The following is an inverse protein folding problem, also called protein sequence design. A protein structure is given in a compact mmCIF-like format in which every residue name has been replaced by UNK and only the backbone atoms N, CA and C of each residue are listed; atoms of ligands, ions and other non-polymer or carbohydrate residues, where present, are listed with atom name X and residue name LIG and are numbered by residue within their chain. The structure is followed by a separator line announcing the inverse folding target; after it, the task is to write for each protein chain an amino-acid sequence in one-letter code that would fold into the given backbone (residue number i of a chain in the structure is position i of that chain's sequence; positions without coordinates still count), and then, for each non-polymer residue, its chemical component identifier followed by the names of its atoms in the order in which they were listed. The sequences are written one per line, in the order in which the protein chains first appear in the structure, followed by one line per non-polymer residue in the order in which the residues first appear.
data_IF_345642243613
#
_entry.id   IF_345642243613
#
_cell.length_a   1.000
_cell.length_b   1.000
_cell.length_c   1.000
_cell.angle_alpha   90.00
_cell.angle_beta   90.00
_cell.angle_gamma   90.00
#
_symmetry.space_group_name_H-M   'P 1'
#
loop_
_entity.id
_entity.type
_entity.pdbx_description
1 polymer ?
#
# COMPACT_ATOMS: atom_id res chain seq x y z
N UNK A 1 14.55 8.28 33.47
CA UNK A 1 14.26 7.75 31.99
C UNK A 1 13.63 8.56 31.05
N UNK A 2 14.82 9.00 30.39
CA UNK A 2 13.91 10.32 28.70
C UNK A 2 13.34 9.66 27.70
N UNK A 3 13.24 8.21 27.79
CA UNK A 3 12.67 7.32 26.60
C UNK A 3 11.05 7.79 26.60
N UNK A 4 10.57 8.48 25.10
CA UNK A 4 8.96 7.95 25.21
C UNK A 4 8.81 6.99 24.23
N UNK A 5 7.20 6.62 24.40
CA UNK A 5 7.12 5.75 23.55
C UNK A 5 6.68 5.90 22.20
N UNK A 6 6.77 5.68 21.05
CA UNK A 6 6.48 5.88 19.81
C UNK A 6 5.24 6.86 19.35
N UNK A 7 4.95 7.78 18.95
CA UNK A 7 3.52 8.29 19.04
C UNK A 7 3.20 9.14 17.63
N UNK A 8 2.40 8.97 16.65
CA UNK A 8 2.02 9.65 15.10
C UNK A 8 0.04 9.99 15.88
N UNK A 9 -0.26 10.87 14.57
CA UNK A 9 -1.16 11.58 14.48
C UNK A 9 -1.60 11.26 12.83
N UNK A 10 -2.74 11.16 12.57
CA UNK A 10 -2.98 10.74 11.53
C UNK A 10 -4.89 11.02 11.13
N UNK A 11 -4.55 12.28 9.64
CA UNK A 11 -5.91 12.41 9.35
C UNK A 11 -6.51 12.11 7.70
N UNK A 12 -7.52 11.50 8.01
CA UNK A 12 -7.64 10.95 6.57
C UNK A 12 -8.76 11.90 6.36
N UNK A 13 -8.78 12.23 4.91
CA UNK A 13 -10.16 13.03 4.24
C UNK A 13 -10.53 11.93 2.92
N UNK A 14 -11.85 11.94 2.76
CA UNK A 14 -12.17 11.40 0.83
C UNK A 14 -13.46 11.81 1.03
N UNK A 15 -13.33 12.66 -0.19
CA UNK A 15 -14.39 12.66 -0.66
C UNK A 15 -15.10 12.21 -1.88
N UNK A 16 -16.36 11.42 -2.37
CA UNK A 16 -16.16 11.04 -3.93
C UNK A 16 -17.77 11.92 -4.18
N UNK A 17 -18.11 11.90 -5.41
CA UNK A 17 -19.15 13.48 -5.96
C UNK A 17 -19.55 12.83 -7.40
N UNK A 18 -20.62 12.34 -7.42
CA UNK A 18 -20.84 12.50 -8.89
C UNK A 18 -21.46 13.51 -9.38
N UNK A 19 -21.02 13.77 -10.46
CA UNK A 19 -21.46 15.46 -10.78
C UNK A 19 -22.19 14.89 -12.22
N UNK A 20 -22.74 15.87 -12.83
CA UNK A 20 -23.65 15.44 -13.73
C UNK A 20 -23.55 14.73 -15.25
N UNK A 21 -24.15 14.22 -15.73
CA UNK A 21 -23.82 13.31 -16.56
C UNK A 21 -22.88 12.13 -16.22
N UNK A 22 -23.22 11.60 -14.95
CA UNK A 22 -22.73 10.32 -14.79
C UNK A 22 -21.18 10.54 -14.89
N UNK A 23 -20.72 11.53 -14.51
CA UNK A 23 -18.98 11.79 -14.65
C UNK A 23 -19.20 11.53 -12.56
N UNK A 24 -17.64 10.69 -12.51
CA UNK A 24 -17.38 10.98 -10.91
C UNK A 24 -16.06 11.41 -10.57
N UNK A 25 -16.30 12.47 -9.68
CA UNK A 25 -15.00 12.80 -9.55
C UNK A 25 -14.81 12.84 -7.73
N UNK A 26 -13.26 12.47 -7.58
CA UNK A 26 -13.00 11.84 -6.40
C UNK A 26 -11.74 12.93 -6.12
N UNK A 27 -11.24 12.76 -4.46
CA UNK A 27 -10.34 13.81 -3.87
C UNK A 27 -10.54 12.50 -2.49
N UNK A 28 -9.28 13.07 -2.28
CA UNK A 28 -8.95 12.41 -1.09
C UNK A 28 -7.01 12.87 -0.64
N UNK A 29 -6.87 12.65 0.72
CA UNK A 29 -5.98 13.11 1.50
C UNK A 29 -5.59 12.23 2.89
N UNK A 30 -4.65 11.75 3.24
CA UNK A 30 -3.97 11.48 4.39
C UNK A 30 -2.89 11.88 4.82
N UNK A 31 -2.87 12.50 6.23
CA UNK A 31 -1.85 13.16 6.56
C UNK A 31 -1.57 12.64 8.03
N UNK A 32 0.02 12.37 7.87
CA UNK A 32 0.41 11.70 8.96
C UNK A 32 1.58 12.51 9.67
N UNK A 33 1.72 12.83 11.15
CA UNK A 33 2.96 13.70 11.65
C UNK A 33 3.24 12.82 13.06
N UNK A 34 4.87 12.56 12.67
CA UNK A 34 5.00 12.17 14.31
C UNK A 34 5.24 12.83 15.61
N UNK A 35 4.49 13.04 16.54
CA UNK A 35 5.27 13.49 17.80
C UNK A 35 6.31 12.72 18.31
N UNK A 36 6.91 11.79 18.59
CA UNK A 36 7.44 11.11 19.20
C UNK A 36 7.93 10.15 18.25
N UNK A 37 9.08 10.04 17.85
CA UNK A 37 10.17 9.31 16.81
C UNK A 37 10.96 8.16 17.45
N UNK A 38 11.35 7.07 16.51
CA UNK A 38 11.77 6.13 17.14
C UNK A 38 12.89 5.83 16.74
N UNK A 39 14.58 5.91 16.72
CA UNK A 39 15.65 5.27 15.80
C UNK A 39 16.44 4.20 16.77
N UNK A 40 17.21 4.15 15.81
CA UNK A 40 18.44 3.08 16.37
C UNK A 40 19.88 3.38 16.12
N UNK A 41 20.75 3.14 17.21
CA UNK A 41 21.78 3.54 16.94
C UNK A 41 23.34 2.51 17.90
N UNK A 42 24.01 1.79 17.16
CA UNK A 42 25.27 1.73 17.63
C UNK A 42 26.03 2.49 18.69
N UNK A 43 25.93 2.08 20.38
CA UNK A 43 26.62 3.17 21.27
C UNK A 43 27.80 2.74 21.06
N UNK A 44 28.41 1.41 20.49
CA UNK A 44 29.71 1.23 20.27
C UNK A 44 30.58 1.62 19.31
N UNK A 45 29.70 1.99 18.37
CA UNK A 45 30.40 2.39 16.96
C UNK A 45 30.77 3.96 17.05
N UNK A 46 32.41 3.67 17.04
CA UNK A 46 33.06 4.39 16.94
C UNK A 46 33.64 5.07 15.39
N UNK A 47 34.12 6.64 14.87
CA UNK A 47 34.25 7.02 13.71
C UNK A 47 35.79 6.25 13.75
N UNK A 48 36.38 5.76 12.60
CA UNK A 48 37.19 5.72 11.70
C UNK A 48 38.34 6.92 11.42
N UNK A 49 39.55 7.26 12.84
CA UNK A 49 40.16 8.06 12.46
C UNK A 49 41.58 7.62 11.65
N UNK A 50 42.37 8.15 10.71
CA UNK A 50 43.27 7.77 10.15
C UNK A 50 44.11 8.99 9.47
N UNK A 51 45.37 9.33 10.60
CA UNK A 51 46.16 10.96 10.71
C UNK A 51 45.52 11.77 11.04
N UNK A 52 44.53 11.55 12.11
CA UNK A 52 43.78 12.57 12.61
C UNK A 52 42.59 13.18 11.80
N UNK A 53 42.54 12.26 10.59
CA UNK A 53 41.05 13.01 9.75
C UNK A 53 40.20 11.53 9.61
N UNK A 54 39.19 11.98 9.26
CA UNK A 54 37.85 11.12 9.72
C UNK A 54 38.15 10.64 8.22
N UNK A 55 38.45 9.00 8.29
CA UNK A 55 38.09 8.40 7.02
C UNK A 55 37.24 7.98 6.19
N UNK A 56 37.08 8.07 5.04
CA UNK A 56 35.77 8.10 4.36
C UNK A 56 35.71 6.76 3.44
N UNK A 57 35.16 6.47 2.89
CA UNK A 57 35.05 5.36 1.63
C UNK A 57 35.29 6.24 0.85
N UNK A 58 35.51 5.53 -0.72
CA UNK A 58 35.82 6.24 -1.36
C UNK A 58 34.81 6.98 -2.76
N UNK A 59 33.42 6.54 -1.91
CA UNK A 59 32.20 7.21 -2.18
C UNK A 59 31.66 8.43 -1.45
N UNK A 60 32.70 8.93 -0.26
CA UNK A 60 32.34 9.87 0.83
C UNK A 60 31.62 9.16 1.73
N UNK A 61 31.70 8.37 2.01
CA UNK A 61 30.74 7.65 3.24
C UNK A 61 31.71 7.74 4.75
N UNK A 62 31.27 7.79 5.69
CA UNK A 62 31.40 7.80 6.83
C UNK A 62 32.44 6.49 7.37
N UNK A 63 33.49 5.98 7.42
CA UNK A 63 33.84 4.48 7.64
C UNK A 63 33.88 4.57 9.50
N UNK A 64 33.46 3.58 9.41
CA UNK A 64 33.03 2.94 11.06
C UNK A 64 34.34 1.95 11.56
N UNK A 65 35.13 1.91 13.50
CA UNK A 65 35.73 1.15 12.97
C UNK A 65 35.22 -0.13 13.68
N UNK A 66 34.93 -0.96 12.98
CA UNK A 66 34.80 -2.53 13.08
C UNK A 66 35.26 -3.82 12.40
N UNK A 67 36.87 -3.67 12.00
CA UNK A 67 37.38 -4.83 11.60
C UNK A 67 38.51 -4.89 11.94
N UNK A 68 38.80 -6.00 12.61
CA UNK A 68 40.11 -6.61 13.11
C UNK A 68 41.13 -6.47 12.10
N UNK A 69 41.03 -6.09 10.96
CA UNK A 69 41.94 -5.65 9.62
C UNK A 69 42.25 -4.20 9.21
N UNK A 70 41.28 -3.57 9.68
CA UNK A 70 42.11 -1.75 9.18
C UNK A 70 43.90 -1.83 10.18
N UNK A 71 43.78 -2.08 11.47
CA UNK A 71 45.45 -1.79 11.58
C UNK A 71 46.31 -3.04 10.84
N UNK A 72 45.82 -4.50 10.11
CA UNK A 72 46.03 -5.20 9.67
C UNK A 72 46.51 -4.49 8.13
N UNK A 73 45.50 -3.88 7.60
CA UNK A 73 46.01 -3.13 6.38
C UNK A 73 46.35 -2.12 6.26
N UNK A 74 46.94 -1.46 7.42
CA UNK A 74 47.29 -0.04 7.37
C UNK A 74 49.10 0.29 6.53
N UNK A 75 48.93 1.04 5.40
CA UNK A 75 50.00 1.20 5.34
C UNK A 75 50.97 1.85 6.35
N UNK A 76 52.27 1.36 5.85
CA UNK A 76 53.18 2.26 6.83
C UNK A 76 53.52 3.25 7.08
N UNK A 77 53.42 3.95 8.35
CA UNK A 77 53.67 5.26 8.59
C UNK A 77 52.69 5.87 8.79
N UNK A 78 51.38 4.84 8.39
CA UNK A 78 49.72 5.76 9.00
C UNK A 78 49.11 5.76 10.43
N UNK A 79 48.75 6.19 11.63
CA UNK A 79 48.25 6.33 12.41
C UNK A 79 47.28 5.85 12.16
N UNK A 80 46.17 5.10 12.81
CA UNK A 80 45.21 4.07 13.03
C UNK A 80 44.63 4.20 13.75
N UNK A 81 43.44 4.60 14.39
CA UNK A 81 42.66 4.29 15.80
C UNK A 81 42.19 3.08 15.88
N UNK A 82 41.71 2.41 15.39
CA UNK A 82 41.15 1.42 15.30
C UNK A 82 41.46 0.14 16.49
N UNK A 83 40.54 0.05 16.71
CA UNK A 83 40.22 -0.83 18.21
C UNK A 83 38.56 -1.63 17.75
N UNK A 84 39.19 -3.07 18.10
CA UNK A 84 37.98 -4.20 17.80
C UNK A 84 36.88 -3.74 19.01
N UNK A 85 35.73 -3.25 19.03
CA UNK A 85 35.01 -2.78 19.63
C UNK A 85 33.85 -3.90 20.54
N UNK A 86 34.01 -4.99 19.91
CA UNK A 86 33.15 -6.36 19.60
C UNK A 86 32.27 -6.45 19.03
N UNK A 87 31.27 -7.22 19.28
CA UNK A 87 30.06 -7.53 17.79
C UNK A 87 29.53 -6.48 17.41
N UNK A 88 29.74 -5.14 17.99
CA UNK A 88 28.67 -4.42 16.76
C UNK A 88 27.16 -4.24 17.00
N UNK A 89 27.14 -4.77 18.53
CA UNK A 89 25.08 -5.32 18.76
C UNK A 89 24.69 -4.43 19.91
N UNK A 90 25.84 -3.15 20.60
CA UNK A 90 25.26 -2.54 21.13
C UNK A 90 24.14 -1.46 20.87
N UNK A 91 22.95 -1.99 20.71
CA UNK A 91 22.05 -0.85 19.88
C UNK A 91 20.79 -0.52 20.94
N UNK A 92 21.11 0.91 21.35
CA UNK A 92 19.93 1.65 21.91
C UNK A 92 19.20 2.15 21.17
N UNK A 93 18.01 1.91 21.24
CA UNK A 93 16.30 2.74 20.78
C UNK A 93 16.62 4.26 21.80
N UNK A 94 16.06 5.59 20.95
CA UNK A 94 16.03 6.57 21.55
C UNK A 94 15.43 7.17 20.36
N UNK A 95 14.51 8.47 21.27
CA UNK A 95 13.69 9.55 20.52
C UNK A 95 14.50 10.31 19.91
N UNK A 96 15.09 10.28 18.69
CA UNK A 96 15.33 11.47 17.96
C UNK A 96 14.92 12.88 17.79
N UNK A 97 15.75 13.78 18.36
CA UNK A 97 15.42 15.19 18.49
C UNK A 97 14.86 15.97 17.05
N UNK A 98 14.48 15.56 15.67
CA UNK A 98 13.69 15.37 14.75
C UNK A 98 12.46 14.96 14.87
N UNK A 99 11.90 15.29 14.32
CA UNK A 99 10.19 14.62 14.04
C UNK A 99 9.42 14.97 11.90
N UNK A 100 8.50 13.95 11.94
CA UNK A 100 8.95 13.87 10.64
C UNK A 100 7.42 13.76 10.01
N UNK A 101 6.99 14.38 8.65
CA UNK A 101 5.12 14.20 8.74
C UNK A 101 5.22 13.92 7.28
N UNK A 102 4.02 12.90 6.71
CA UNK A 102 4.13 12.16 5.42
C UNK A 102 2.19 12.56 4.92
N UNK A 103 2.79 13.14 4.14
CA UNK A 103 0.93 13.76 3.12
C UNK A 103 0.93 13.20 2.02
N UNK A 104 -0.24 12.45 1.23
CA UNK A 104 -0.62 12.14 0.35
C UNK A 104 -2.25 12.77 0.18
N UNK A 105 -1.96 13.19 -1.57
CA UNK A 105 -3.26 13.65 -1.95
C UNK A 105 -3.44 13.18 -3.51
N UNK A 106 -4.63 12.94 -3.48
CA UNK A 106 -5.21 12.40 -4.81
C UNK A 106 -6.66 12.92 -5.22
N UNK A 107 -6.23 13.01 -6.58
CA UNK A 107 -7.53 13.54 -7.23
C UNK A 107 -7.62 12.69 -8.58
N UNK A 108 -9.40 12.45 -8.96
CA UNK A 108 -9.61 11.66 -9.69
C UNK A 108 -10.62 12.06 -10.24
N UNK A 109 -11.09 11.66 -12.02
CA UNK A 109 -11.87 11.95 -12.49
C UNK A 109 -12.52 10.37 -13.16
N UNK A 110 -13.57 9.44 -13.15
CA UNK A 110 -14.08 8.63 -13.60
C UNK A 110 -15.68 8.66 -14.49
N UNK A 111 -15.51 7.74 -15.35
CA UNK A 111 -17.15 7.82 -16.00
C UNK A 111 -17.18 6.56 -16.68
N UNK A 112 -18.36 6.08 -16.30
CA UNK A 112 -19.20 4.71 -17.15
C UNK A 112 -20.36 4.76 -17.98
N UNK A 113 -19.80 4.54 -19.23
CA UNK A 113 -20.70 4.68 -20.29
C UNK A 113 -21.67 3.55 -20.66
N UNK A 114 -23.00 3.85 -20.78
CA UNK A 114 -24.39 3.15 -20.91
C UNK A 114 -23.66 1.82 -22.25
N UNK A 115 -22.77 2.37 -23.13
CA UNK A 115 -22.66 1.05 -24.15
C UNK A 115 -20.93 0.76 -23.97
N UNK A 116 -20.66 0.46 -22.26
CA UNK A 116 -19.50 -0.58 -21.60
C UNK A 116 -18.21 0.13 -21.74
N UNK A 117 -18.18 1.38 -22.11
CA UNK A 117 -16.99 2.24 -22.11
C UNK A 117 -16.89 2.51 -20.86
N UNK A 118 -15.94 2.80 -20.17
CA UNK A 118 -15.53 3.33 -18.64
C UNK A 118 -14.09 4.05 -19.35
N UNK A 119 -13.96 5.09 -18.55
CA UNK A 119 -12.35 6.07 -18.16
C UNK A 119 -12.31 6.17 -16.66
N UNK A 120 -11.11 6.13 -16.21
CA UNK A 120 -10.63 6.84 -15.07
C UNK A 120 -9.20 7.58 -15.46
N UNK A 121 -9.11 8.59 -14.80
CA UNK A 121 -7.61 9.15 -14.86
C UNK A 121 -7.96 9.99 -13.13
N UNK A 122 -6.76 9.07 -12.75
CA UNK A 122 -6.16 9.85 -11.47
C UNK A 122 -4.73 10.90 -11.39
N UNK A 123 -4.40 11.66 -10.52
CA UNK A 123 -3.31 12.00 -10.10
C UNK A 123 -3.01 12.07 -8.95
N UNK A 124 -2.12 11.45 -8.01
CA UNK A 124 -1.31 11.05 -6.60
C UNK A 124 -0.56 12.03 -6.26
N UNK A 125 -0.09 12.81 -5.54
CA UNK A 125 1.04 13.45 -4.88
C UNK A 125 1.32 13.01 -3.34
N UNK A 126 2.50 12.88 -3.51
CA UNK A 126 3.02 12.12 -2.06
C UNK A 126 4.19 13.42 -1.89
N UNK A 127 4.34 13.71 -0.27
CA UNK A 127 5.75 14.25 0.59
C UNK A 127 6.10 13.22 1.31
N UNK A 128 6.70 12.67 1.74
CA UNK A 128 7.60 12.03 3.18
C UNK A 128 8.50 12.67 3.32
N UNK A 129 8.62 13.27 4.46
CA UNK A 129 9.69 13.45 5.82
C UNK A 129 9.69 12.64 6.58
N UNK A 130 10.87 11.36 6.68
CA UNK A 130 10.72 10.37 7.49
C UNK A 130 12.30 10.29 8.13
N UNK A 131 12.58 9.58 9.08
CA UNK A 131 13.54 9.07 9.87
C UNK A 131 14.13 8.21 8.63
N UNK A 132 15.21 8.12 8.71
CA UNK A 132 16.03 6.63 7.57
C UNK A 132 16.76 5.91 8.58
N UNK A 133 16.89 5.66 9.68
CA UNK A 133 17.34 5.17 10.48
C UNK A 133 15.96 4.45 11.50
N UNK A 134 14.75 4.67 11.07
CA UNK A 134 13.55 4.32 11.21
C UNK A 134 13.17 2.73 11.43
N UNK A 135 12.34 2.07 11.82
CA UNK A 135 12.65 0.54 11.74
C UNK A 135 11.40 0.02 10.36
N UNK A 136 12.45 -0.38 9.29
CA UNK A 136 11.66 -0.38 7.99
C UNK A 136 12.33 -1.35 7.87
N UNK A 137 11.28 -2.26 7.52
CA UNK A 137 11.24 -3.72 7.17
C UNK A 137 12.84 -4.65 7.48
N UNK A 138 13.54 -5.08 8.77
CA UNK A 138 14.42 -5.53 8.50
C UNK A 138 14.46 -6.64 9.61
N UNK A 139 14.83 -7.72 8.99
CA UNK A 139 14.92 -9.27 9.81
C UNK A 139 16.14 -8.92 10.56
N UNK A 140 17.16 -8.04 10.76
CA UNK A 140 18.37 -8.26 11.73
C UNK A 140 18.26 -6.81 12.69
N UNK A 141 18.99 -7.01 13.62
CA UNK A 141 19.19 -5.52 14.59
C UNK A 141 20.10 -4.32 13.73
N UNK A 142 21.00 -5.10 13.34
CA UNK A 142 22.39 -4.21 12.40
C UNK A 142 21.53 -3.33 10.78
N UNK A 143 20.78 -4.21 10.02
CA UNK A 143 20.32 -3.29 9.06
C UNK A 143 19.28 -2.08 9.41
N UNK A 144 18.96 -1.98 10.56
CA UNK A 144 17.80 -0.99 10.87
C UNK A 144 19.21 0.86 11.10
N UNK A 145 19.71 0.22 11.02
CA UNK A 145 20.95 1.64 11.18
C UNK A 145 21.57 1.69 9.49
N UNK A 146 21.37 0.78 8.64
CA UNK A 146 21.92 0.36 7.42
C UNK A 146 21.32 1.55 6.22
N UNK A 147 20.08 1.75 6.40
CA UNK A 147 18.80 2.21 5.10
C UNK A 147 19.47 3.84 5.60
N UNK A 148 20.32 4.58 5.65
CA UNK A 148 20.42 5.78 5.78
C UNK A 148 21.22 6.41 3.99
N UNK A 149 20.68 7.81 3.65
CA UNK A 149 21.32 8.16 2.73
C UNK A 149 22.76 8.29 2.69
N UNK A 150 23.71 7.65 1.87
CA UNK A 150 25.24 7.37 1.42
C UNK A 150 25.74 8.77 2.39
N UNK A 151 25.47 10.05 1.95
CA UNK A 151 26.54 11.31 2.90
C UNK A 151 25.96 11.47 3.90
N UNK A 152 25.34 10.91 4.78
CA UNK A 152 25.18 11.32 6.19
C UNK A 152 25.54 10.25 6.85
N UNK A 153 25.36 10.48 8.28
CA UNK A 153 26.03 9.03 9.49
C UNK A 153 24.96 7.74 9.82
N UNK A 154 24.86 6.96 9.55
CA UNK A 154 24.23 5.87 9.17
C UNK A 154 23.82 5.66 10.46
N UNK A 155 24.91 6.11 11.79
CA UNK A 155 24.42 5.85 13.38
C UNK A 155 24.15 6.59 13.70
N UNK A 156 23.26 7.71 13.12
CA UNK A 156 22.19 9.07 13.34
C UNK A 156 21.08 8.82 12.77
N UNK A 157 19.92 9.53 13.55
CA UNK A 157 19.18 9.67 12.61
C UNK A 157 18.82 10.70 12.06
N UNK A 158 18.44 10.97 10.84
CA UNK A 158 18.22 12.33 10.19
C UNK A 158 17.12 12.11 9.04
N UNK A 159 16.17 13.59 9.47
CA UNK A 159 14.86 13.09 8.29
C UNK A 159 15.51 13.56 7.35
N UNK A 160 14.30 13.08 5.95
CA UNK A 160 14.91 13.23 4.78
C UNK A 160 13.64 12.40 4.01
N UNK A 161 13.74 12.46 2.88
CA UNK A 161 12.68 12.11 1.79
C UNK A 161 13.17 10.71 2.02
N UNK A 162 11.35 10.20 2.10
CA UNK A 162 10.77 8.60 1.75
C UNK A 162 11.60 8.41 0.57
N UNK A 163 12.13 6.87 0.94
CA UNK A 163 12.52 6.32 -0.21
C UNK A 163 11.45 5.64 -1.35
N UNK A 164 9.90 5.32 -0.73
CA UNK A 164 8.77 5.30 -1.18
C UNK A 164 7.94 6.34 -1.65
N UNK A 165 8.17 7.05 -1.34
CA UNK A 165 7.58 8.96 -2.06
C UNK A 165 6.89 8.40 -3.08
N UNK A 166 5.58 8.69 -3.16
CA UNK A 166 5.18 8.52 -4.67
C UNK A 166 4.80 10.43 -4.84
N UNK A 167 5.90 10.95 -5.76
CA UNK A 167 6.33 12.23 -6.25
C UNK A 167 5.46 12.52 -6.76
N UNK A 168 4.92 12.35 -8.23
CA UNK A 168 3.73 12.64 -9.01
C UNK A 168 3.72 11.38 -9.35
N UNK A 169 2.36 10.89 -9.21
CA UNK A 169 1.71 9.57 -10.16
C UNK A 169 0.58 9.91 -10.93
N UNK A 170 0.31 9.59 -12.19
CA UNK A 170 -0.80 9.70 -13.33
C UNK A 170 -0.75 8.07 -13.45
N UNK A 171 -2.63 8.32 -12.84
CA UNK A 171 -2.85 6.26 -13.24
C UNK A 171 -3.97 6.54 -14.44
N UNK A 172 -4.05 5.93 -15.93
CA UNK A 172 -4.78 6.18 -16.53
C UNK A 172 -5.63 4.89 -17.00
N UNK A 173 -7.06 5.03 -16.49
CA UNK A 173 -7.64 3.57 -16.72
C UNK A 173 -9.16 3.43 -17.95
N UNK A 174 -8.57 2.97 -18.90
CA UNK A 174 -9.85 2.73 -20.12
C UNK A 174 -10.15 1.29 -20.21
N UNK A 175 -11.72 1.33 -20.09
CA UNK A 175 -12.10 0.06 -20.17
C UNK A 175 -13.24 -0.21 -21.12
N UNK A 176 -13.72 -1.37 -22.04
CA UNK A 176 -14.41 -1.76 -22.34
C UNK A 176 -15.17 -3.17 -21.52
N UNK A 177 -16.44 -2.61 -21.71
CA UNK A 177 -16.95 -4.70 -20.81
C UNK A 177 -18.36 -4.41 -21.56
N UNK A 178 -18.66 -5.57 -21.79
CA UNK A 178 -20.11 -5.49 -22.28
C UNK A 178 -21.38 -5.21 -21.17
N UNK A 179 -21.76 -4.18 -21.73
CA UNK A 179 -22.86 -3.65 -20.28
C UNK A 179 -24.02 -5.01 -20.40
N UNK A 180 -24.35 -5.89 -19.58
CA UNK A 180 -25.60 -6.52 -19.11
C UNK A 180 -26.65 -5.58 -19.33
N UNK A 181 -27.38 -5.40 -19.92
CA UNK A 181 -28.87 -5.39 -19.51
C UNK A 181 -29.19 -5.63 -18.52
N UNK A 182 -30.26 -5.05 -17.55
CA UNK A 182 -30.61 -5.28 -16.15
C UNK A 182 -31.19 -6.85 -16.51
N UNK A 183 -32.10 -7.44 -17.49
CA UNK A 183 -32.55 -8.91 -17.94
C UNK A 183 -31.67 -9.70 -18.13
N UNK A 184 -30.33 -9.34 -18.50
CA UNK A 184 -29.38 -10.27 -19.34
C UNK A 184 -28.86 -10.68 -17.68
N UNK A 185 -28.61 -9.73 -17.28
CA UNK A 185 -27.72 -10.01 -15.66
C UNK A 185 -28.60 -10.68 -15.05
N UNK A 186 -29.92 -10.36 -14.32
CA UNK A 186 -31.14 -11.42 -13.92
C UNK A 186 -30.63 -12.56 -15.25
N UNK A 187 -30.83 -12.67 -16.34
CA UNK A 187 -30.34 -14.15 -16.70
C UNK A 187 -29.27 -14.75 -16.15
N UNK A 188 -28.38 -14.19 -16.67
CA UNK A 188 -27.04 -14.36 -15.94
C UNK A 188 -26.63 -15.18 -14.76
N UNK A 189 -27.40 -14.17 -13.82
CA UNK A 189 -27.32 -14.80 -12.18
C UNK A 189 -28.51 -16.28 -11.96
N UNK A 190 -29.28 -16.14 -12.67
CA UNK A 190 -30.60 -16.85 -12.70
C UNK A 190 -29.95 -18.26 -13.37
N UNK A 191 -29.24 -18.23 -14.06
CA UNK A 191 -28.25 -19.58 -14.67
C UNK A 191 -27.19 -19.64 -14.00
N UNK A 192 -26.85 -19.04 -13.44
CA UNK A 192 -25.44 -19.29 -12.31
C UNK A 192 -25.73 -20.54 -10.92
N UNK A 193 -27.07 -19.63 -10.65
CA UNK A 193 -27.70 -20.67 -9.68
C UNK A 193 -28.35 -21.84 -10.16
N UNK A 194 -29.07 -22.27 -11.14
CA UNK A 194 -29.28 -23.16 -11.69
C UNK A 194 -28.18 -24.41 -12.46
N UNK A 195 -26.80 -23.69 -12.71
CA UNK A 195 -26.08 -24.53 -13.05
C UNK A 195 -25.08 -25.09 -11.21
N UNK A 196 -24.88 -23.87 -11.01
CA UNK A 196 -25.12 -24.28 -9.09
C UNK A 196 -26.01 -25.28 -8.56
N UNK A 197 -26.92 -25.39 -8.64
CA UNK A 197 -28.06 -26.40 -8.20
C UNK A 197 -27.61 -27.82 -8.89
N UNK A 198 -27.26 -27.77 -10.19
CA UNK A 198 -27.17 -28.98 -10.55
C UNK A 198 -25.80 -29.94 -10.19
N UNK A 199 -24.60 -29.31 -10.03
CA UNK A 199 -23.25 -29.57 -9.56
C UNK A 199 -23.36 -30.00 -7.92
N UNK A 200 -24.08 -29.10 -7.25
CA UNK A 200 -24.06 -29.41 -5.81
C UNK A 200 -25.09 -29.39 -4.97
N UNK A 201 -25.55 -30.65 -4.79
CA UNK A 201 -27.03 -31.04 -4.45
C UNK A 201 -27.63 -30.50 -2.42
N UNK A 202 -26.52 -29.44 -2.36
CA UNK A 202 -26.60 -28.54 -1.04
C UNK A 202 -27.51 -27.27 -1.61
N UNK A 203 -27.72 -26.72 -2.93
CA UNK A 203 -28.03 -25.42 -3.86
C UNK A 203 -29.48 -26.18 -4.08
N UNK A 204 -30.00 -25.20 -3.35
CA UNK A 204 -31.50 -25.40 -4.43
C UNK A 204 -31.62 -25.10 -5.34
N UNK A 205 -32.02 -25.50 -6.38
CA UNK A 205 -32.33 -25.03 -8.20
C UNK A 205 -33.65 -24.84 -8.00
N UNK A 206 -34.39 -23.98 -8.97
CA UNK A 206 -35.60 -23.69 -9.10
C UNK A 206 -36.58 -25.33 -9.54
N UNK A 207 -37.70 -24.82 -8.23
CA UNK A 207 -38.65 -25.84 -8.52
C UNK A 207 -39.75 -24.99 -9.10
N UNK A 208 -39.98 -25.35 -10.32
CA UNK A 208 -40.85 -24.95 -11.17
C UNK A 208 -42.08 -25.65 -11.01
N UNK A 209 -41.91 -26.52 -10.21
CA UNK A 209 -43.58 -27.30 -10.24
C UNK A 209 -43.97 -26.67 -9.03
N UNK A 210 -43.55 -26.52 -8.00
CA UNK A 210 -43.98 -25.58 -6.79
C UNK A 210 -43.81 -23.63 -6.54
N UNK A 211 -43.90 -23.54 -7.80
CA UNK A 211 -43.40 -21.86 -8.00
C UNK A 211 -42.37 -21.39 -7.10
N UNK A 212 -41.32 -22.01 -6.68
CA UNK A 212 -40.25 -21.45 -5.95
C UNK A 212 -39.02 -21.07 -6.68
N UNK A 213 -38.82 -20.02 -6.54
CA UNK A 213 -37.46 -19.58 -7.22
C UNK A 213 -36.50 -18.86 -6.67
N UNK A 214 -35.31 -18.94 -6.85
CA UNK A 214 -34.08 -17.81 -6.25
C UNK A 214 -34.62 -16.17 -6.14
N UNK A 215 -34.35 -15.44 -5.06
CA UNK A 215 -34.50 -14.19 -4.70
C UNK A 215 -33.90 -13.53 -5.62
N UNK A 216 -33.91 -12.86 -6.71
CA UNK A 216 -33.11 -11.76 -7.30
C UNK A 216 -33.11 -10.35 -7.40
N UNK A 217 -32.35 -9.07 -6.97
CA UNK A 217 -32.71 -8.12 -6.74
C UNK A 217 -31.94 -7.19 -7.82
N UNK A 218 -32.44 -6.08 -8.57
CA UNK A 218 -31.56 -5.15 -9.20
C UNK A 218 -30.89 -4.02 -7.99
N UNK A 219 -30.11 -3.75 -7.99
CA UNK A 219 -29.69 -2.36 -6.97
C UNK A 219 -29.28 -0.98 -8.19
N UNK A 220 -29.70 -0.48 -8.43
CA UNK A 220 -29.45 0.78 -8.92
C UNK A 220 -29.52 2.52 -8.43
N UNK A 221 -28.90 3.61 -8.95
CA UNK A 221 -28.97 4.71 -8.35
C UNK A 221 -30.55 5.05 -8.03
N UNK A 222 -31.34 4.38 -8.01
CA UNK A 222 -32.81 4.51 -7.65
C UNK A 222 -33.44 3.89 -6.34
N UNK A 223 -32.04 2.86 -5.96
CA UNK A 223 -31.89 1.69 -5.03
C UNK A 223 -32.14 0.34 -5.19
N UNK A 224 -33.12 -0.75 -4.38
CA UNK A 224 -32.87 -1.81 -4.66
C UNK A 224 -34.58 -1.78 -5.09
N UNK A 225 -34.52 -3.03 -6.01
CA UNK A 225 -35.76 -3.54 -6.70
C UNK A 225 -35.93 -4.84 -6.91
N UNK A 226 -36.46 -5.69 -6.28
CA UNK A 226 -36.46 -7.17 -6.37
C UNK A 226 -37.16 -7.41 -8.13
N UNK A 227 -36.63 -8.44 -8.82
CA UNK A 227 -37.34 -9.20 -10.05
C UNK A 227 -38.53 -10.08 -8.75
N UNK A 228 -40.12 -9.69 -10.04
CA UNK A 228 -40.66 -10.69 -9.52
C UNK A 228 -41.00 -11.72 -9.57
N UNK A 229 -41.65 -12.53 -9.12
CA UNK A 229 -41.59 -13.91 -9.73
C UNK A 229 -41.81 -14.64 -10.69
N UNK A 230 -42.90 -13.31 -10.97
CA UNK A 230 -43.82 -13.86 -12.65
C UNK A 230 -42.35 -13.78 -13.45
N UNK A 231 -41.31 -12.50 -13.63
CA UNK A 231 -40.34 -12.42 -14.22
C UNK A 231 -39.13 -13.52 -14.19
N UNK A 232 -39.32 -14.05 -12.96
CA UNK A 232 -38.22 -15.66 -12.64
C UNK A 232 -38.52 -16.32 -13.41
N UNK A 233 -40.25 -16.76 -13.45
CA UNK A 233 -40.63 -17.84 -13.94
C UNK A 233 -40.25 -18.00 -15.25
N UNK A 234 -40.29 -16.35 -15.82
CA UNK A 234 -40.24 -16.35 -17.70
C UNK A 234 -38.88 -16.64 -17.58
N UNK A 235 -37.80 -16.35 -17.22
CA UNK A 235 -36.58 -16.44 -17.05
C UNK A 235 -35.91 -17.75 -17.02
N UNK A 236 -36.13 -18.41 -16.08
CA UNK A 236 -35.65 -20.21 -15.61
C UNK A 236 -36.41 -20.98 -16.59
N UNK A 237 -38.14 -20.64 -17.19
CA UNK A 237 -38.47 -21.52 -18.61
C UNK A 237 -37.79 -21.03 -20.06
N UNK A 238 -37.43 -19.92 -19.98
CA UNK A 238 -36.38 -19.40 -20.97
C UNK A 238 -34.77 -20.50 -21.09
N UNK A 239 -34.24 -20.64 -19.76
CA UNK A 239 -33.19 -21.31 -19.56
C UNK A 239 -33.77 -22.57 -19.95
N UNK A 240 -34.35 -22.96 -19.47
CA UNK A 240 -35.13 -25.06 -19.54
C UNK A 240 -35.26 -24.88 -20.89
N UNK A 241 -36.05 -24.07 -21.75
CA UNK A 241 -35.93 -24.12 -23.09
C UNK A 241 -35.08 -24.44 -23.99
N UNK A 242 -34.00 -23.28 -23.30
CA UNK A 242 -32.88 -23.36 -23.93
C UNK A 242 -31.56 -24.81 -23.93
N UNK A 243 -31.54 -25.21 -22.57
CA UNK A 243 -31.04 -26.40 -22.28
C UNK A 243 -31.31 -27.71 -22.66
N UNK A 244 -33.03 -27.63 -22.62
CA UNK A 244 -33.20 -29.08 -23.79
C UNK A 244 -32.91 -28.66 -24.91
N UNK A 245 -32.60 -27.62 -25.57
CA UNK A 245 -32.45 -27.78 -27.19
C UNK A 245 -31.45 -27.86 -27.68
N UNK A 246 -30.13 -27.95 -26.41
CA UNK A 246 -28.49 -28.33 -26.68
C UNK A 246 -28.68 -30.42 -26.56
#
# INVERSE_FOLDING_TARGET
PGFKMPSDWRINLAVNWEVGNGYNVSASGVYVNTKEGLAFRDIRANRLIVNGQQALTPDGRIRYDALSTAQKTAVAGTTVTSVNPGSGRDIQAYNPGETGSIWTAAVGVSKYFDNGFNFALSYSKQNSDEFSASARFSSTASSLYSGQYASLDPNTATSGRGQEEISDAVKGEFGWRKNLTRDAAVELAARALWEASDTDTATGGPDVLRGIYPIIASIDANGWNRVSDESLAATYEAIMREVRSR
#
